data_IF_502251716442
#
_entry.id   IF_502251716442
#
_cell.length_a   1.000
_cell.length_b   1.000
_cell.length_c   1.000
_cell.angle_alpha   90.00
_cell.angle_beta   90.00
_cell.angle_gamma   90.00
#
_symmetry.space_group_name_H-M   'P 1'
#
loop_
_entity.id
_entity.type
_entity.pdbx_description
1 polymer ?
#
# COMPACT_ATOMS: atom_id res chain seq x y z
N UNK A 1 -1.61 -37.53 81.57
CA UNK A 1 -0.72 -38.58 80.66
C UNK A 1 -0.92 -38.40 79.61
N UNK A 2 -0.36 -38.50 78.84
CA UNK A 2 -0.41 -38.83 76.96
C UNK A 2 -0.96 -37.41 76.20
N UNK A 3 -0.33 -37.10 75.03
CA UNK A 3 0.10 -37.52 74.24
C UNK A 3 1.38 -36.01 73.40
N UNK A 4 2.69 -36.66 72.97
CA UNK A 4 3.40 -36.02 72.23
C UNK A 4 2.98 -35.98 70.81
N UNK A 5 3.43 -35.23 70.11
CA UNK A 5 3.62 -35.18 68.96
C UNK A 5 4.47 -34.06 68.48
N UNK A 6 5.95 -34.29 67.49
CA UNK A 6 6.98 -33.59 66.91
C UNK A 6 6.39 -33.29 65.47
N UNK A 7 6.77 -32.60 65.09
CA UNK A 7 6.99 -32.04 63.52
C UNK A 7 8.11 -31.08 63.20
N UNK A 8 8.96 -31.48 63.50
CA UNK A 8 10.26 -30.49 62.12
C UNK A 8 10.06 -30.15 60.66
N UNK A 9 10.88 -29.65 60.06
CA UNK A 9 11.47 -28.64 60.28
C UNK A 9 12.22 -28.20 58.69
N UNK A 10 13.25 -27.64 58.12
CA UNK A 10 14.12 -27.13 57.57
C UNK A 10 13.31 -26.20 55.90
N UNK A 11 13.19 -25.11 56.09
CA UNK A 11 13.63 -24.11 54.95
C UNK A 11 14.90 -24.90 53.90
N UNK A 12 14.64 -25.24 52.94
CA UNK A 12 15.50 -24.97 52.01
C UNK A 12 15.29 -24.06 50.56
N UNK A 13 16.49 -23.18 50.67
CA UNK A 13 16.17 -21.82 49.00
C UNK A 13 17.03 -22.67 48.24
N UNK A 14 16.29 -22.57 46.87
CA UNK A 14 17.62 -22.06 46.11
C UNK A 14 16.97 -21.63 45.18
N UNK A 15 18.36 -20.44 45.24
CA UNK A 15 18.98 -19.83 44.42
C UNK A 15 18.35 -19.36 42.92
N UNK A 16 18.03 -17.98 42.84
CA UNK A 16 17.62 -17.44 41.66
C UNK A 16 18.89 -17.39 40.73
N UNK A 17 18.98 -17.95 39.31
CA UNK A 17 20.17 -18.46 38.40
C UNK A 17 19.16 -17.31 37.65
N UNK A 18 19.38 -16.23 37.14
CA UNK A 18 18.75 -15.62 36.56
C UNK A 18 19.70 -15.86 35.01
N UNK A 19 18.74 -16.90 34.63
CA UNK A 19 19.24 -17.94 32.83
C UNK A 19 18.36 -16.39 31.86
N UNK A 20 18.96 -15.86 31.29
CA UNK A 20 17.99 -14.69 30.01
C UNK A 20 17.12 -16.35 29.37
N UNK A 21 16.29 -16.09 29.31
CA UNK A 21 14.56 -16.88 28.93
C UNK A 21 14.96 -15.69 27.17
N UNK A 22 15.78 -16.88 26.34
CA UNK A 22 15.18 -15.90 25.31
C UNK A 22 13.80 -15.69 24.93
N UNK A 23 13.46 -14.99 24.85
CA UNK A 23 11.97 -14.65 24.20
C UNK A 23 12.09 -15.38 22.68
N UNK A 24 11.42 -16.87 22.90
CA UNK A 24 10.92 -17.78 21.67
C UNK A 24 10.04 -16.46 20.42
N UNK A 25 10.82 -16.27 19.59
CA UNK A 25 9.79 -15.46 18.28
C UNK A 25 8.81 -16.83 18.57
N UNK A 26 7.80 -17.14 18.88
CA UNK A 26 6.53 -18.38 18.54
C UNK A 26 6.12 -17.35 17.32
N UNK A 27 6.63 -17.69 16.33
CA UNK A 27 6.06 -17.04 14.85
C UNK A 27 4.85 -17.51 14.89
N UNK A 28 4.17 -16.32 14.83
CA UNK A 28 2.06 -16.71 15.03
C UNK A 28 2.19 -17.39 13.69
N UNK A 29 1.63 -18.55 13.99
CA UNK A 29 1.07 -19.50 12.54
C UNK A 29 -0.86 -18.75 13.19
N UNK A 30 -1.18 -18.21 12.30
CA UNK A 30 -2.43 -17.76 12.32
C UNK A 30 -3.29 -18.97 11.64
N UNK A 31 -4.37 -19.29 12.10
CA UNK A 31 -5.16 -20.48 11.36
C UNK A 31 -5.46 -20.47 9.63
N UNK A 32 -4.67 -21.03 9.40
CA UNK A 32 -4.34 -21.03 8.06
C UNK A 32 -5.70 -21.36 7.10
N UNK A 33 -6.22 -22.25 7.46
CA UNK A 33 -7.91 -22.54 6.35
C UNK A 33 -8.29 -21.24 5.99
N UNK A 34 -8.83 -20.25 6.72
CA UNK A 34 -9.85 -19.42 6.52
C UNK A 34 -8.84 -18.05 5.94
N UNK A 35 -7.67 -18.00 6.63
CA UNK A 35 -7.34 -16.88 5.92
C UNK A 35 -6.19 -17.38 4.78
N UNK A 36 -5.84 -18.13 4.12
CA UNK A 36 -5.18 -18.74 2.61
C UNK A 36 -6.51 -18.77 1.82
N UNK A 37 -7.70 -19.13 2.46
CA UNK A 37 -9.06 -18.93 1.27
C UNK A 37 -9.51 -17.42 1.24
N UNK A 38 -9.59 -16.64 2.10
CA UNK A 38 -9.78 -14.97 1.92
C UNK A 38 -8.89 -14.57 1.35
N UNK A 39 -7.75 -14.87 1.28
CA UNK A 39 -6.31 -14.28 0.47
C UNK A 39 -6.59 -14.30 -0.68
N UNK A 40 -7.66 -15.02 -1.41
CA UNK A 40 -8.05 -15.12 -2.79
C UNK A 40 -9.20 -14.89 -3.02
N UNK A 41 -9.42 -13.64 -3.06
CA UNK A 41 -10.94 -13.06 -3.72
C UNK A 41 -11.26 -13.70 -5.01
N UNK A 42 -12.42 -14.78 -5.03
CA UNK A 42 -12.44 -15.15 -6.77
C UNK A 42 -13.98 -14.68 -6.91
N UNK A 43 -14.18 -13.87 -6.46
CA UNK A 43 -15.76 -12.97 -6.38
C UNK A 43 -15.69 -11.69 -6.64
N UNK A 44 -14.99 -10.82 -7.39
CA UNK A 44 -15.00 -9.89 -8.33
C UNK A 44 -14.89 -10.32 -9.52
N UNK A 45 -15.51 -9.35 -10.36
CA UNK A 45 -15.45 -9.42 -12.23
C UNK A 45 -14.12 -9.65 -12.55
N UNK A 46 -13.53 -11.10 -13.02
CA UNK A 46 -12.00 -11.41 -13.07
C UNK A 46 -11.37 -10.05 -13.35
N UNK A 47 -10.37 -9.35 -12.46
CA UNK A 47 -9.36 -8.40 -12.83
C UNK A 47 -8.38 -9.12 -14.14
N UNK A 48 -7.68 -8.46 -14.82
CA UNK A 48 -6.49 -8.52 -15.78
C UNK A 48 -6.07 -9.40 -14.84
N UNK A 49 -5.26 -10.64 -15.45
CA UNK A 49 -4.20 -11.40 -14.65
C UNK A 49 -2.85 -10.52 -15.64
N UNK A 50 -1.65 -9.80 -14.22
CA UNK A 50 -1.32 -9.25 -15.23
C UNK A 50 0.16 -10.17 -15.15
N UNK A 51 0.33 -11.18 -14.20
CA UNK A 51 1.57 -12.20 -13.79
C UNK A 51 1.12 -13.32 -13.60
N UNK A 52 0.75 -14.57 -14.04
CA UNK A 52 0.64 -15.95 -14.26
C UNK A 52 1.56 -16.43 -13.16
N UNK A 53 0.77 -16.91 -11.62
CA UNK A 53 1.51 -17.77 -10.86
C UNK A 53 2.60 -18.37 -11.27
N UNK A 54 2.43 -18.95 -12.16
CA UNK A 54 3.29 -20.66 -12.71
C UNK A 54 4.74 -19.96 -13.19
N UNK A 55 5.14 -19.02 -13.39
CA UNK A 55 6.05 -18.01 -13.92
C UNK A 55 6.68 -17.87 -12.21
N UNK A 56 6.52 -17.51 -11.62
CA UNK A 56 6.76 -17.25 -10.07
C UNK A 56 7.07 -18.33 -9.21
N UNK A 57 8.39 -18.57 -9.34
CA UNK A 57 8.59 -19.45 -8.47
C UNK A 57 8.59 -18.85 -6.79
N UNK A 58 9.00 -20.05 -5.89
CA UNK A 58 8.73 -19.80 -4.18
C UNK A 58 10.28 -18.94 -4.26
N UNK A 59 9.93 -17.99 -3.27
CA UNK A 59 11.05 -17.28 -2.58
C UNK A 59 12.69 -18.34 -1.83
N UNK A 60 13.39 -17.77 -2.94
CA UNK A 60 14.34 -18.75 -2.53
C UNK A 60 15.79 -17.73 -2.01
N UNK A 61 16.25 -18.05 -0.74
CA UNK A 61 16.85 -16.94 0.35
C UNK A 61 15.99 -16.21 0.40
N UNK A 62 16.67 -14.69 0.94
CA UNK A 62 16.41 -13.91 1.99
C UNK A 62 15.47 -12.60 0.48
N UNK A 63 14.35 -12.11 0.87
CA UNK A 63 13.38 -11.14 -0.01
C UNK A 63 14.50 -10.27 -0.05
N UNK A 64 14.06 -9.69 -1.55
CA UNK A 64 14.81 -7.79 -1.82
C UNK A 64 13.83 -6.97 -1.33
N UNK A 65 12.80 -7.28 -0.72
CA UNK A 65 11.66 -6.24 0.28
C UNK A 65 11.66 -7.02 2.11
N UNK A 66 11.69 -6.17 2.54
CA UNK A 66 11.91 -6.68 4.04
C UNK A 66 10.75 -7.97 4.39
N UNK A 67 10.88 -8.53 5.08
CA UNK A 67 10.31 -9.48 5.37
C UNK A 67 9.07 -9.25 5.88
N UNK A 68 9.28 -8.05 6.85
CA UNK A 68 8.29 -7.32 7.65
C UNK A 68 7.34 -6.59 6.72
N UNK A 69 7.83 -6.11 6.17
CA UNK A 69 7.11 -5.23 4.79
C UNK A 69 5.79 -6.18 4.15
N UNK A 70 6.80 -7.47 4.03
CA UNK A 70 5.54 -8.36 3.12
C UNK A 70 4.63 -9.00 4.29
N UNK A 71 4.66 -8.93 5.34
CA UNK A 71 3.83 -9.32 6.13
C UNK A 71 2.77 -8.30 6.47
N UNK A 72 3.32 -7.02 6.99
CA UNK A 72 2.27 -6.03 7.20
C UNK A 72 1.55 -5.73 5.83
N UNK A 73 2.09 -6.49 4.40
CA UNK A 73 0.90 -5.94 3.40
C UNK A 73 0.60 -7.50 3.65
N UNK A 74 0.54 -8.24 3.73
CA UNK A 74 -0.20 -9.42 4.28
C UNK A 74 -1.47 -9.28 4.92
N UNK A 75 -1.71 -8.69 6.26
CA UNK A 75 -1.90 -7.76 6.91
C UNK A 75 -3.31 -7.45 5.93
N UNK A 76 -2.65 -5.96 5.66
CA UNK A 76 -3.06 -5.53 4.94
C UNK A 76 -4.16 -5.57 3.98
N UNK A 77 -4.12 -6.94 3.17
CA UNK A 77 -4.26 -7.94 2.05
C UNK A 77 -6.09 -8.07 3.38
N UNK A 78 -5.93 -8.58 4.06
CA UNK A 78 -5.80 -9.63 4.71
C UNK A 78 -7.26 -8.85 5.68
N UNK A 79 -7.42 -7.46 6.46
CA UNK A 79 -7.93 -6.58 6.77
C UNK A 79 -9.29 -5.83 5.67
N UNK A 80 -9.62 -6.51 5.69
CA UNK A 80 -11.01 -6.21 4.60
C UNK A 80 -11.95 -5.20 5.56
N UNK A 81 -11.56 -4.80 7.48
CA UNK A 81 -12.59 -3.63 7.44
C UNK A 81 -11.78 -2.42 7.77
N UNK A 82 -10.36 -2.67 7.78
CA UNK A 82 -9.48 -1.48 7.72
C UNK A 82 -9.38 -0.76 6.27
N UNK A 83 -8.38 0.09 5.75
CA UNK A 83 -8.12 0.53 4.49
C UNK A 83 -8.54 -0.26 3.44
N UNK A 84 -8.39 -1.58 3.00
CA UNK A 84 -8.25 -2.11 1.99
C UNK A 84 -10.24 -2.37 1.67
N UNK A 85 -10.97 -2.31 2.96
CA UNK A 85 -12.46 -2.32 3.13
C UNK A 85 -12.82 -1.40 2.42
N UNK A 86 -12.32 -0.17 3.08
CA UNK A 86 -12.89 1.30 2.35
C UNK A 86 -12.46 1.50 0.77
N UNK A 87 -11.35 0.90 0.75
CA UNK A 87 -10.99 1.22 -1.16
C UNK A 87 -12.05 0.47 -2.39
N UNK A 88 -12.69 -1.00 -1.40
CA UNK A 88 -13.26 -2.03 -2.12
C UNK A 88 -15.25 -1.16 -2.53
N UNK A 89 -15.20 -0.27 -1.39
CA UNK A 89 -16.27 0.43 -1.31
C UNK A 89 -16.44 1.65 -2.34
N UNK A 90 -15.14 2.13 -2.11
CA UNK A 90 -14.90 3.52 -2.92
C UNK A 90 -14.87 2.97 -4.74
N UNK A 91 -14.17 1.60 -4.83
CA UNK A 91 -14.14 0.83 -6.30
C UNK A 91 -15.49 1.12 -6.59
N UNK A 92 -16.69 0.50 -5.79
CA UNK A 92 -18.15 0.38 -6.44
C UNK A 92 -19.00 2.21 -6.06
N UNK A 93 -18.79 2.52 -5.32
CA UNK A 93 -19.11 3.89 -5.33
C UNK A 93 -18.76 4.58 -6.69
N UNK A 94 -17.35 4.79 -7.33
CA UNK A 94 -17.08 4.93 -8.14
C UNK A 94 -17.49 4.01 -9.68
N UNK A 95 -17.95 2.87 -9.78
CA UNK A 95 -18.49 1.90 -10.54
C UNK A 95 -17.08 1.69 -11.29
N UNK A 96 -15.85 1.30 -11.18
CA UNK A 96 -14.86 0.98 -11.56
C UNK A 96 -15.06 -0.25 -12.20
N UNK A 97 -14.59 -0.29 -13.79
CA UNK A 97 -14.06 -1.83 -14.35
C UNK A 97 -13.22 -2.07 -13.54
N UNK A 98 -13.14 -3.57 -14.48
CA UNK A 98 -11.95 -4.81 -14.11
C UNK A 98 -10.81 -4.34 -13.72
N UNK A 99 -10.18 -3.66 -15.29
CA UNK A 99 -9.05 -2.67 -15.48
C UNK A 99 -8.85 -1.50 -15.47
N UNK A 100 -9.87 -0.91 -14.18
CA UNK A 100 -9.16 0.32 -13.62
C UNK A 100 -9.01 0.07 -12.50
N UNK A 101 -7.85 0.45 -12.13
CA UNK A 101 -7.43 0.69 -10.38
C UNK A 101 -7.77 2.16 -10.18
N UNK A 102 -7.61 2.03 -8.56
CA UNK A 102 -7.81 3.23 -7.72
C UNK A 102 -6.00 3.53 -7.06
N UNK A 103 -6.42 4.32 -7.33
CA UNK A 103 -4.69 5.26 -6.80
C UNK A 103 -4.63 6.09 -5.50
N UNK A 104 -5.10 5.80 -4.46
CA UNK A 104 -4.81 6.50 -3.27
C UNK A 104 -3.75 6.89 -2.66
N UNK A 105 -3.24 5.60 -2.12
CA UNK A 105 -2.46 5.48 -1.22
C UNK A 105 -2.72 5.57 0.10
N UNK A 106 -2.38 4.76 1.24
CA UNK A 106 -3.11 4.13 2.64
C UNK A 106 -2.70 6.06 3.80
N UNK A 107 -3.17 5.93 4.11
CA UNK A 107 -3.49 7.16 5.38
C UNK A 107 -1.80 7.24 5.95
N UNK A 108 -2.25 5.81 6.69
CA UNK A 108 -1.36 5.49 7.87
C UNK A 108 0.33 5.77 8.16
N UNK A 109 0.17 6.66 9.48
CA UNK A 109 1.29 7.12 10.49
C UNK A 109 2.22 5.73 10.52
N UNK A 110 2.50 4.60 10.20
CA UNK A 110 2.76 3.43 10.95
C UNK A 110 4.40 3.86 10.00
N UNK A 111 4.35 4.29 9.29
CA UNK A 111 5.92 4.22 8.18
C UNK A 111 6.00 5.69 7.98
N UNK A 112 6.92 6.61 8.73
CA UNK A 112 7.52 7.95 8.30
C UNK A 112 7.57 7.92 6.84
N UNK A 113 8.52 7.08 6.73
CA UNK A 113 9.88 7.04 4.96
C UNK A 113 8.61 6.63 4.16
N UNK A 114 7.14 5.82 4.07
CA UNK A 114 6.16 5.54 2.87
C UNK A 114 6.21 7.11 1.98
N UNK A 115 6.68 6.69 0.72
CA UNK A 115 6.01 8.00 -0.18
C UNK A 115 4.92 8.50 -0.82
N UNK A 116 4.57 9.79 -1.20
CA UNK A 116 3.51 10.10 -0.97
C UNK A 116 3.02 9.72 -2.67
N UNK A 117 1.96 9.30 -2.75
CA UNK A 117 1.56 9.46 -4.18
C UNK A 117 2.10 10.16 -5.38
N UNK A 118 3.18 9.71 -5.72
CA UNK A 118 3.89 10.09 -7.62
C UNK A 118 4.22 9.64 -8.43
N UNK A 119 2.79 10.36 -9.15
CA UNK A 119 2.22 9.25 -11.03
C UNK A 119 3.80 10.25 -12.01
N UNK A 120 4.90 10.78 -11.18
CA UNK A 120 5.99 11.73 -12.33
C UNK A 120 7.09 10.44 -11.71
N UNK A 121 6.69 9.44 -10.82
CA UNK A 121 7.97 8.63 -10.21
C UNK A 121 7.93 7.36 -10.67
N UNK A 122 8.36 6.53 -11.57
CA UNK A 122 8.34 5.43 -12.08
C UNK A 122 8.46 4.56 -11.19
N UNK A 123 9.36 4.63 -10.20
CA UNK A 123 9.70 3.53 -9.42
C UNK A 123 8.37 2.73 -8.07
N UNK A 124 7.52 4.22 -8.32
CA UNK A 124 6.08 3.56 -7.63
C UNK A 124 5.56 2.44 -8.19
N UNK A 125 5.53 2.25 -9.16
CA UNK A 125 4.86 1.18 -9.88
C UNK A 125 5.83 -0.19 -10.32
N UNK A 126 7.25 0.35 -10.74
CA UNK A 126 8.35 -1.24 -9.62
C UNK A 126 8.54 -1.53 -8.42
N UNK A 127 8.38 -0.73 -7.51
CA UNK A 127 7.60 -1.00 -6.65
C UNK A 127 6.52 -1.71 -5.68
N UNK A 128 5.97 -1.62 -6.17
CA UNK A 128 3.87 -2.08 -6.24
C UNK A 128 4.23 -3.45 -7.06
N UNK A 129 5.03 -3.72 -7.86
CA UNK A 129 4.95 -4.66 -9.04
C UNK A 129 5.99 -5.62 -8.05
N UNK A 130 7.44 -4.98 -7.55
CA UNK A 130 7.95 -6.26 -6.46
C UNK A 130 7.50 -6.95 -5.97
N UNK A 131 6.79 -5.77 -4.95
CA UNK A 131 5.93 -6.57 -3.60
C UNK A 131 4.88 -7.51 -3.78
N UNK A 132 4.46 -6.96 -5.21
CA UNK A 132 3.05 -8.12 -5.29
C UNK A 132 3.87 -9.63 -5.99
N UNK A 133 4.71 -9.36 -6.57
CA UNK A 133 5.47 -10.83 -6.81
C UNK A 133 6.22 -11.25 -5.79
N UNK A 134 7.13 -10.68 -4.97
CA UNK A 134 7.62 -11.55 -3.74
C UNK A 134 6.39 -11.46 -2.71
N UNK A 135 5.46 -11.22 -2.59
CA UNK A 135 3.89 -11.54 -1.85
C UNK A 135 3.85 -12.98 -1.80
N UNK A 136 3.80 -13.23 -2.93
CA UNK A 136 3.22 -14.34 -4.12
C UNK A 136 4.23 -15.13 -4.11
N UNK A 137 5.61 -15.17 -3.92
CA UNK A 137 6.40 -15.97 -3.97
C UNK A 137 6.64 -16.51 -2.62
N UNK A 138 6.53 -15.65 -1.90
CA UNK A 138 6.54 -15.90 -0.29
C UNK A 138 5.58 -17.03 0.60
N UNK A 139 4.40 -17.10 -0.59
CA UNK A 139 3.08 -17.83 -0.08
C UNK A 139 3.23 -18.69 -0.49
N UNK A 140 4.21 -18.91 -1.70
CA UNK A 140 4.56 -20.61 -2.24
C UNK A 140 5.77 -21.16 -1.22
N UNK A 141 6.46 -20.39 -0.69
CA UNK A 141 7.62 -21.11 0.10
C UNK A 141 7.24 -22.11 1.27
N UNK A 142 7.01 -23.20 1.26
CA UNK A 142 7.10 -23.92 1.81
C UNK A 142 7.47 -23.97 3.07
N UNK A 143 6.74 -23.75 4.74
CA UNK A 143 7.56 -23.71 5.89
C UNK A 143 8.29 -25.46 6.32
N UNK A 144 9.44 -25.57 5.70
CA UNK A 144 10.36 -26.28 6.09
C UNK A 144 9.95 -26.66 7.97
N UNK A 145 9.02 -27.63 8.05
CA UNK A 145 9.03 -27.43 9.80
C UNK A 145 9.93 -28.25 10.49
N UNK A 146 10.73 -27.79 11.40
CA UNK A 146 11.49 -28.66 12.47
C UNK A 146 11.17 -29.89 12.72
N UNK A 147 12.54 -30.87 12.37
CA UNK A 147 12.39 -31.84 13.17
C UNK A 147 12.18 -32.19 14.35
N UNK A 148 10.87 -32.76 14.53
CA UNK A 148 10.42 -33.08 16.32
C UNK A 148 11.51 -34.16 16.26
N UNK A 149 12.36 -33.95 17.78
CA UNK A 149 12.73 -34.82 18.78
C UNK A 149 12.77 -36.19 18.46
N UNK A 150 11.43 -36.65 18.78
CA UNK A 150 11.27 -37.52 18.60
C UNK A 150 10.65 -38.55 17.20
N UNK A 151 10.54 -37.58 16.22
CA UNK A 151 10.15 -38.26 15.01
C UNK A 151 11.37 -39.07 14.09
N UNK A 152 10.88 -39.93 13.21
CA UNK A 152 11.87 -40.96 12.57
C UNK A 152 12.38 -40.11 11.45
N UNK A 153 13.38 -40.00 11.07
CA UNK A 153 13.66 -39.62 9.68
C UNK A 153 12.65 -39.92 8.59
N UNK A 154 12.01 -40.93 8.35
CA UNK A 154 11.28 -41.41 7.17
C UNK A 154 9.68 -40.24 7.82
N UNK A 155 9.60 -40.35 9.05
CA UNK A 155 8.19 -39.58 9.43
C UNK A 155 8.02 -38.16 9.28
N UNK A 156 9.70 -37.38 9.17
CA UNK A 156 9.65 -36.05 8.99
C UNK A 156 9.77 -35.87 7.72
N UNK A 157 10.77 -36.68 7.02
CA UNK A 157 10.16 -36.48 5.05
C UNK A 157 9.25 -36.61 4.52
N UNK A 158 8.30 -37.53 5.04
CA UNK A 158 6.63 -37.66 4.63
C UNK A 158 6.24 -36.25 5.35
N UNK A 159 6.57 -35.64 6.04
CA UNK A 159 5.76 -34.44 6.78
C UNK A 159 6.04 -33.18 6.26
N UNK A 160 7.04 -32.99 5.78
CA UNK A 160 8.73 -32.24 4.68
C UNK A 160 7.74 -32.16 3.45
N UNK A 161 7.06 -33.01 2.93
CA UNK A 161 6.83 -33.69 1.32
C UNK A 161 5.19 -33.33 1.21
N UNK A 162 4.29 -33.99 2.67
CA UNK A 162 3.02 -33.10 2.74
C UNK A 162 2.77 -31.76 2.92
N UNK A 163 3.61 -31.12 3.52
CA UNK A 163 3.77 -29.60 3.66
C UNK A 163 3.87 -28.83 2.30
N UNK A 164 4.70 -29.49 1.65
CA UNK A 164 4.86 -28.65 0.12
C UNK A 164 4.15 -28.68 -0.85
N UNK A 165 3.31 -30.17 -0.76
CA UNK A 165 2.13 -30.29 -1.60
C UNK A 165 0.81 -29.73 -1.60
N UNK A 166 0.78 -29.57 -0.35
CA UNK A 166 -0.47 -28.99 0.27
C UNK A 166 0.00 -27.35 -0.05
N UNK A 167 0.96 -27.18 0.07
CA UNK A 167 1.61 -25.74 0.00
C UNK A 167 1.28 -25.16 -1.82
N UNK A 168 1.64 -25.88 -2.66
CA UNK A 168 2.01 -26.29 -4.06
C UNK A 168 -0.29 -26.18 -4.30
N UNK A 169 -0.71 -27.18 -4.00
CA UNK A 169 -2.02 -27.19 -4.20
C UNK A 169 -2.80 -25.79 -3.74
N UNK A 170 -2.33 -24.76 -2.65
CA UNK A 170 -2.89 -23.86 -2.89
C UNK A 170 -2.38 -22.59 -3.33
N UNK A 171 -1.47 -22.88 -3.92
CA UNK A 171 -0.78 -21.29 -4.67
C UNK A 171 -0.61 -21.84 -5.99
N UNK A 172 -1.16 -23.02 -6.71
CA UNK A 172 -0.94 -23.42 -7.94
C UNK A 172 -2.07 -22.60 -9.15
N UNK A 173 -2.87 -22.07 -8.54
CA UNK A 173 -4.20 -20.89 -9.28
C UNK A 173 -3.79 -19.33 -8.92
N UNK A 174 -3.24 -19.28 -7.89
CA UNK A 174 -2.78 -17.95 -7.46
C UNK A 174 -1.95 -17.25 -8.44
N UNK A 175 -2.36 -16.07 -9.08
CA UNK A 175 -1.69 -15.27 -10.01
C UNK A 175 -1.69 -13.87 -9.20
N UNK A 176 -0.60 -13.04 -9.93
CA UNK A 176 -0.83 -11.19 -9.51
C UNK A 176 -1.77 -10.53 -10.77
N UNK A 177 -3.04 -10.20 -10.47
CA UNK A 177 -3.57 -9.58 -10.77
C UNK A 177 -4.10 -8.06 -10.67
N UNK A 178 -4.63 -7.01 -11.69
CA UNK A 178 -4.50 -6.13 -11.37
C UNK A 178 -5.01 -5.55 -9.93
N UNK A 179 -5.91 -6.11 -9.49
CA UNK A 179 -6.00 -5.83 -8.05
C UNK A 179 -4.88 -6.19 -6.86
N UNK A 180 -4.19 -7.11 -7.06
CA UNK A 180 -2.86 -7.04 -5.92
C UNK A 180 -2.44 -6.35 -6.36
N UNK A 181 -1.67 -5.83 -7.89
CA UNK A 181 -0.85 -4.20 -8.23
C UNK A 181 -1.74 -3.41 -7.57
N UNK A 182 -2.71 -3.29 -7.39
CA UNK A 182 -3.78 -2.12 -7.14
C UNK A 182 -3.49 -2.21 -5.65
N UNK A 183 -3.16 -3.25 -5.05
CA UNK A 183 -2.98 -3.23 -3.13
C UNK A 183 -1.96 -2.71 -2.72
N UNK A 184 -0.82 -3.27 -3.92
CA UNK A 184 0.50 -3.09 -3.49
C UNK A 184 1.24 -1.41 -3.77
N UNK A 185 0.40 -0.58 -4.81
CA UNK A 185 0.26 0.65 -5.07
C UNK A 185 -0.38 1.13 -3.92
N UNK A 186 -1.03 0.91 -3.51
CA UNK A 186 -2.08 1.32 -2.26
C UNK A 186 -1.51 1.24 -0.91
N UNK A 187 -0.35 0.47 -0.67
CA UNK A 187 0.00 0.08 0.73
C UNK A 187 1.64 0.74 0.48
N UNK A 188 2.24 0.84 -0.35
CA UNK A 188 3.80 1.06 -0.39
C UNK A 188 3.54 2.86 -0.92
N UNK A 189 1.83 4.03 -0.80
CA UNK A 189 1.94 5.04 -1.28
C UNK A 189 1.38 5.98 0.17
N UNK A 190 1.37 7.36 0.65
CA UNK A 190 0.56 7.71 1.10
C UNK A 190 -0.55 8.53 -0.05
N UNK A 191 -1.44 8.82 1.04
CA UNK A 191 -2.61 9.50 -0.05
C UNK A 191 -2.13 11.26 -0.16
N UNK A 192 -2.65 11.94 -1.23
CA UNK A 192 -2.32 13.48 -1.07
C UNK A 192 -3.74 14.33 -0.73
N UNK A 193 -3.28 14.82 0.11
CA UNK A 193 -4.50 15.51 1.06
C UNK A 193 -4.45 17.48 0.82
N UNK A 194 -5.23 17.48 0.43
CA UNK A 194 -5.62 19.55 0.80
C UNK A 194 -6.19 19.73 2.04
N UNK A 195 -5.44 20.81 2.73
CA UNK A 195 -5.38 21.17 3.71
C UNK A 195 -7.23 21.81 3.87
N UNK A 196 -7.87 22.20 4.90
CA UNK A 196 -8.69 22.39 5.46
C UNK A 196 -8.72 24.02 5.50
N UNK A 197 -7.30 24.85 5.15
CA UNK A 197 -6.74 26.53 5.01
C UNK A 197 -6.50 26.62 4.01
N UNK A 198 -6.60 27.29 3.26
CA UNK A 198 -5.57 27.95 1.54
C UNK A 198 -4.35 29.01 1.95
N UNK A 199 -3.44 28.69 1.33
CA UNK A 199 -2.26 29.66 0.85
C UNK A 199 -1.63 29.50 -0.46
N UNK A 200 -0.58 30.15 -0.42
CA UNK A 200 -0.41 30.16 -2.10
C UNK A 200 0.49 28.83 -2.18
N UNK A 201 0.61 27.51 -0.79
CA UNK A 201 1.00 26.22 -1.12
C UNK A 201 -0.48 25.29 -1.61
N UNK A 202 -1.45 25.87 -0.55
CA UNK A 202 -2.91 24.78 -1.08
C UNK A 202 -3.93 25.94 -1.73
N UNK A 203 -4.38 25.88 -2.22
CA UNK A 203 -5.42 26.51 -2.89
C UNK A 203 -6.51 25.82 -3.96
N UNK A 204 -7.21 26.57 -4.09
CA UNK A 204 -8.31 25.65 -5.59
C UNK A 204 -8.86 27.38 -5.82
N UNK A 205 -8.42 27.69 -7.62
CA UNK A 205 -8.59 29.02 -8.18
C UNK A 205 -9.22 28.72 -9.07
N UNK A 206 -10.54 29.39 -9.83
CA UNK A 206 -11.42 29.57 -11.21
C UNK A 206 -10.91 30.76 -11.65
N UNK A 207 -10.17 30.74 -12.94
CA UNK A 207 -10.02 31.66 -14.32
C UNK A 207 -11.97 31.27 -15.09
N UNK A 208 -12.39 32.13 -14.92
CA UNK A 208 -14.01 32.72 -16.27
C UNK A 208 -13.57 32.77 -16.98
N UNK A 209 -12.83 33.15 -17.04
CA UNK A 209 -12.81 33.82 -19.03
C UNK A 209 -11.72 32.70 -19.42
N UNK A 210 -11.69 31.55 -19.05
CA UNK A 210 -10.84 30.07 -19.21
C UNK A 210 -11.90 29.04 -19.40
N UNK A 211 -12.38 29.03 -18.11
CA UNK A 211 -13.19 27.80 -17.80
C UNK A 211 -12.83 27.06 -17.24
N UNK A 212 -11.41 27.23 -16.33
CA UNK A 212 -10.70 26.58 -15.92
C UNK A 212 -10.55 26.96 -14.43
N UNK A 213 -10.71 25.85 -13.58
CA UNK A 213 -10.21 25.15 -12.37
C UNK A 213 -9.11 24.55 -11.92
N UNK A 214 -8.11 25.31 -11.35
CA UNK A 214 -7.11 25.27 -11.12
C UNK A 214 -7.09 24.32 -9.26
N UNK A 215 -6.40 23.07 -9.05
CA UNK A 215 -6.47 22.65 -7.62
C UNK A 215 -5.00 22.77 -7.38
N UNK A 216 -4.22 23.01 -5.98
CA UNK A 216 -2.92 22.92 -5.68
C UNK A 216 -2.91 22.04 -4.20
N UNK A 217 -1.81 21.42 -4.06
CA UNK A 217 -1.39 21.18 -2.50
C UNK A 217 -0.20 21.28 -2.54
N UNK A 218 0.75 21.52 -1.33
CA UNK A 218 1.76 20.97 -1.01
C UNK A 218 2.21 19.52 -0.62
N UNK A 219 3.42 19.01 -0.93
CA UNK A 219 3.51 17.54 -0.53
C UNK A 219 5.20 17.54 -0.06
N UNK A 220 5.28 17.21 1.07
CA UNK A 220 4.11 17.36 1.98
C UNK A 220 3.45 18.05 2.93
N UNK A 221 2.25 18.09 3.50
CA UNK A 221 1.69 19.43 3.74
C UNK A 221 2.13 20.36 4.45
N UNK A 222 2.21 21.76 3.94
CA UNK A 222 3.24 22.30 4.78
C UNK A 222 2.48 23.63 4.38
N UNK A 223 2.54 25.01 5.37
CA UNK A 223 1.74 25.73 5.19
C UNK A 223 2.57 26.81 4.84
N UNK A 224 2.61 28.39 4.06
CA UNK A 224 3.56 29.27 3.53
C UNK A 224 3.97 30.15 4.86
N UNK A 225 3.01 29.97 5.99
CA UNK A 225 3.37 30.44 7.20
C UNK A 225 4.38 30.04 8.06
N UNK A 226 4.48 28.86 7.86
CA UNK A 226 5.46 28.30 8.30
C UNK A 226 6.83 27.50 7.61
N UNK A 227 7.58 28.33 6.58
CA UNK A 227 8.29 28.25 5.88
C UNK A 227 9.19 28.33 6.49
N UNK A 228 9.44 29.57 7.17
CA UNK A 228 10.65 30.13 8.28
C UNK A 228 10.82 29.26 9.35
N UNK A 229 10.45 28.41 9.54
CA UNK A 229 10.47 27.07 10.67
C UNK A 229 11.54 26.00 9.66
N UNK A 230 11.57 26.17 8.04
CA UNK A 230 12.01 24.99 8.10
C UNK A 230 13.50 25.59 7.52
N UNK A 231 14.56 24.31 6.98
CA UNK A 231 16.12 24.80 6.70
C UNK A 231 15.90 25.38 5.16
N UNK A 232 16.46 26.56 4.83
CA UNK A 232 16.51 27.51 3.97
C UNK A 232 16.63 26.37 2.84
N UNK A 233 17.36 25.09 2.96
CA UNK A 233 17.79 24.12 2.00
C UNK A 233 16.69 22.98 1.58
N UNK A 234 15.74 22.83 2.41
CA UNK A 234 14.71 22.16 2.22
C UNK A 234 13.72 22.39 1.27
N UNK A 235 13.59 21.21 0.68
CA UNK A 235 12.81 21.10 -0.49
C UNK A 235 11.43 20.42 -0.65
N UNK A 236 10.52 21.16 -0.98
CA UNK A 236 8.98 20.22 -0.99
C UNK A 236 8.41 20.07 -2.26
N UNK A 237 7.22 19.31 -2.81
CA UNK A 237 6.72 19.23 -3.74
C UNK A 237 5.48 20.13 -3.59
N UNK A 238 4.90 20.35 -4.90
CA UNK A 238 3.60 21.06 -5.16
C UNK A 238 3.03 20.49 -6.00
N UNK A 239 2.17 19.70 -5.78
CA UNK A 239 0.96 19.00 -6.84
C UNK A 239 0.02 19.84 -6.98
N UNK A 240 0.03 20.05 -8.31
CA UNK A 240 -0.85 20.94 -9.28
C UNK A 240 -2.08 20.08 -10.13
N UNK A 241 -3.07 20.39 -10.51
CA UNK A 241 -4.00 20.13 -11.61
C UNK A 241 -5.13 20.96 -11.97
N UNK A 242 -5.12 21.42 -13.34
CA UNK A 242 -6.52 21.77 -13.79
C UNK A 242 -7.15 21.08 -14.56
N UNK A 243 -8.73 21.40 -14.42
CA UNK A 243 -10.00 20.99 -15.24
C UNK A 243 -10.62 21.71 -15.99
N UNK A 244 -11.01 21.29 -16.98
CA UNK A 244 -12.39 22.49 -17.67
C UNK A 244 -13.34 22.44 -16.27
N UNK A 245 -13.92 23.23 -15.84
CA UNK A 245 -15.25 23.67 -15.25
C UNK A 245 -16.19 24.95 -16.04
N UNK A 246 -17.45 24.67 -15.86
CA UNK A 246 -18.55 25.45 -15.50
C UNK A 246 -18.26 26.48 -14.46
N UNK A 247 -18.82 27.54 -14.63
CA UNK A 247 -18.92 28.46 -13.28
C UNK A 247 -19.60 27.88 -12.33
N UNK A 248 -20.55 27.03 -12.85
CA UNK A 248 -21.69 26.28 -11.62
C UNK A 248 -20.73 25.38 -10.82
N UNK A 249 -19.82 24.74 -12.25
CA UNK A 249 -19.40 23.50 -11.71
C UNK A 249 -18.23 23.93 -10.76
N UNK A 250 -17.47 25.27 -10.67
CA UNK A 250 -16.12 25.71 -10.09
C UNK A 250 -17.32 26.19 -8.67
N UNK A 251 -18.14 26.56 -8.94
CA UNK A 251 -18.51 27.18 -7.59
C UNK A 251 -19.22 25.91 -6.58
N UNK A 252 -19.49 25.08 -7.18
CA UNK A 252 -19.90 24.07 -6.61
C UNK A 252 -18.88 23.09 -5.80
N UNK A 253 -18.16 22.87 -6.28
CA UNK A 253 -16.26 22.38 -6.01
C UNK A 253 -15.96 23.35 -5.09
N UNK A 254 -15.74 24.63 -5.36
CA UNK A 254 -15.14 25.64 -4.55
C UNK A 254 -16.26 25.67 -3.07
N UNK A 255 -17.39 25.58 -3.30
CA UNK A 255 -18.11 25.50 -2.43
C UNK A 255 -18.63 24.38 -1.45
N UNK A 256 -18.17 23.09 -2.18
CA UNK A 256 -17.50 21.83 -0.68
C UNK A 256 -16.39 22.67 0.03
N UNK A 257 -15.67 23.17 -0.55
CA UNK A 257 -13.99 23.82 0.43
C UNK A 257 -14.88 25.04 1.71
N UNK A 258 -15.56 25.94 1.00
CA UNK A 258 -16.16 26.86 2.00
C UNK A 258 -17.22 26.63 3.36
N UNK A 259 -17.87 25.36 2.79
CA UNK A 259 -19.17 24.97 3.72
C UNK A 259 -18.71 24.09 4.62
N UNK A 260 -17.09 23.14 4.29
CA UNK A 260 -17.00 22.22 5.05
C UNK A 260 -16.27 23.10 6.92
N UNK A 261 -16.48 21.59 7.43
CA UNK A 261 -16.00 21.10 8.43
C UNK A 261 -14.11 21.26 8.34
N UNK A 262 -13.49 20.77 9.40
CA UNK A 262 -11.88 20.31 9.83
C UNK A 262 -11.72 19.01 9.14
N UNK A 263 -12.97 18.78 8.29
CA UNK A 263 -12.75 17.10 7.72
C UNK A 263 -11.64 17.50 6.64
N UNK A 264 -10.56 16.53 5.96
CA UNK A 264 -9.60 16.44 5.42
C UNK A 264 -10.08 16.03 4.04
N UNK A 265 -9.55 16.67 2.75
CA UNK A 265 -9.95 16.17 1.30
C UNK A 265 -8.71 15.58 0.98
N UNK A 266 -8.80 14.61 0.22
CA UNK A 266 -8.11 13.64 -0.75
C UNK A 266 -7.83 13.71 -1.65
N UNK A 267 -7.07 13.57 -2.25
CA UNK A 267 -7.08 13.12 -4.04
C UNK A 267 -6.56 11.78 -4.44
N UNK A 268 -7.48 11.12 -5.01
CA UNK A 268 -7.09 10.31 -5.63
C UNK A 268 -6.88 9.96 -7.37
N UNK A 269 -6.56 9.24 -8.41
CA UNK A 269 -6.74 8.83 -9.26
C UNK A 269 -7.19 7.33 -9.95
N UNK A 270 -8.50 7.28 -10.68
CA UNK A 270 -8.50 6.61 -11.74
C UNK A 270 -7.73 6.35 -12.64
N UNK A 271 -6.87 4.84 -12.94
CA UNK A 271 -5.64 4.19 -13.81
C UNK A 271 -6.82 3.37 -14.20
N UNK A 272 -6.86 3.52 -16.15
CA UNK A 272 -6.74 2.59 -16.75
C UNK A 272 -5.71 1.95 -16.85
N UNK A 273 -6.06 0.74 -17.34
CA UNK A 273 -4.60 -0.36 -17.15
C UNK A 273 -4.72 -0.68 -18.83
N UNK A 274 -3.65 -0.76 -19.38
CA UNK A 274 -3.10 -1.23 -20.35
C UNK A 274 -2.16 -2.37 -20.62
N UNK A 275 -1.55 -3.03 -21.52
CA UNK A 275 -0.72 -4.09 -21.30
C UNK A 275 1.02 -3.44 -21.41
N UNK A 276 1.30 -2.59 -21.93
CA UNK A 276 1.98 -1.71 -21.92
C UNK A 276 2.23 -0.34 -21.42
N UNK A 277 1.36 -0.38 -20.58
CA UNK A 277 1.54 0.55 -19.45
C UNK A 277 0.28 1.14 -18.43
N UNK A 278 0.19 2.69 -18.00
CA UNK A 278 -1.21 3.23 -17.09
C UNK A 278 -1.42 4.08 -18.01
N UNK A 279 -2.52 4.80 -18.10
CA UNK A 279 -3.15 5.77 -18.28
C UNK A 279 -4.11 6.87 -17.12
N UNK A 280 -4.17 7.82 -17.05
CA UNK A 280 -4.97 8.69 -16.04
C UNK A 280 -6.14 8.68 -16.79
N UNK A 281 -6.75 8.31 -16.14
CA UNK A 281 -8.50 8.64 -16.88
C UNK A 281 -9.00 9.83 -15.81
N UNK A 282 -9.37 9.98 -14.49
CA UNK A 282 -9.69 10.71 -13.96
C UNK A 282 -8.80 10.64 -12.25
N UNK A 283 -9.61 12.39 -11.93
CA UNK A 283 -8.62 12.54 -10.61
C UNK A 283 -10.16 12.47 -9.74
N UNK A 284 -10.43 12.05 -8.30
CA UNK A 284 -11.00 11.80 -7.69
C UNK A 284 -10.67 12.59 -6.38
N UNK A 285 -11.98 13.65 -6.06
CA UNK A 285 -11.68 14.01 -4.66
C UNK A 285 -12.85 13.49 -3.43
N UNK A 286 -12.42 12.97 -2.30
CA UNK A 286 -12.79 12.70 -1.41
C UNK A 286 -12.71 12.88 0.03
N UNK A 287 -13.68 13.39 0.52
CA UNK A 287 -13.74 13.54 1.96
C UNK A 287 -13.64 12.51 2.66
N UNK A 288 -12.51 12.38 4.51
CA UNK A 288 -12.53 11.51 5.02
C UNK A 288 -13.67 12.13 6.37
N UNK A 289 -13.79 10.43 6.26
CA UNK A 289 -15.43 10.57 7.88
C UNK A 289 -14.52 10.44 9.13
N UNK A 290 -12.98 9.80 9.18
CA UNK A 290 -12.91 9.82 10.07
C UNK A 290 -12.74 8.20 10.88
N UNK A 291 -13.98 7.29 10.51
CA UNK A 291 -13.76 6.12 11.37
C UNK A 291 -13.41 5.13 10.21
N UNK A 292 -12.77 4.15 10.40
CA UNK A 292 -12.61 3.21 9.81
C UNK A 292 -11.99 3.33 8.13
N UNK A 293 -11.51 4.64 8.26
CA UNK A 293 -10.69 4.84 7.21
C UNK A 293 -11.84 5.24 5.90
N UNK A 294 -13.12 5.59 6.37
CA UNK A 294 -14.06 5.67 5.30
C UNK A 294 -14.07 7.22 4.64
N UNK A 295 -14.55 7.13 3.26
CA UNK A 295 -14.47 8.10 2.37
C UNK A 295 -16.17 8.25 1.95
N UNK A 296 -16.00 9.86 1.53
CA UNK A 296 -17.42 10.35 0.40
C UNK A 296 -16.42 10.71 -0.51
N UNK A 297 -17.18 10.02 -1.43
CA UNK A 297 -16.95 11.03 -3.12
C UNK A 297 -17.75 12.32 -2.93
N UNK A 298 -16.65 13.33 -3.41
CA UNK A 298 -17.15 14.71 -3.65
C UNK A 298 -16.91 15.19 -4.61
N UNK A 299 -16.22 14.71 -5.72
CA UNK A 299 -15.90 15.18 -7.29
C UNK A 299 -15.12 14.28 -7.65
N UNK A 300 -15.66 13.99 -9.36
CA UNK A 300 -14.73 13.41 -9.94
C UNK A 300 -14.23 14.39 -11.23
N UNK A 301 -13.39 14.51 -11.81
CA UNK A 301 -12.93 15.55 -12.45
C UNK A 301 -11.41 14.94 -13.39
N UNK A 302 -11.64 15.35 -14.80
CA UNK A 302 -11.09 15.00 -16.10
C UNK A 302 -9.72 16.08 -16.12
N UNK A 303 -8.78 15.72 -15.69
CA UNK A 303 -7.52 16.43 -15.67
C UNK A 303 -7.28 16.83 -16.84
N UNK A 304 -7.05 18.51 -17.40
CA UNK A 304 -6.57 19.20 -18.40
C UNK A 304 -4.54 19.12 -18.64
N UNK A 305 -4.46 18.88 -17.50
CA UNK A 305 -2.94 19.29 -16.95
C UNK A 305 -2.89 18.51 -15.56
N UNK A 306 -1.53 17.84 -15.26
CA UNK A 306 -1.28 17.54 -13.99
C UNK A 306 0.45 18.24 -13.76
N UNK A 307 0.21 19.14 -12.79
CA UNK A 307 1.99 19.06 -13.00
C UNK A 307 2.31 18.89 -11.60
N UNK A 308 3.54 18.66 -10.92
CA UNK A 308 4.40 18.59 -9.96
C UNK A 308 6.34 19.72 -9.88
N UNK A 309 6.00 20.58 -9.10
CA UNK A 309 7.06 21.17 -8.80
C UNK A 309 7.63 20.96 -7.63
N UNK A 310 9.34 20.67 -7.74
CA UNK A 310 9.85 20.95 -6.91
C UNK A 310 10.00 22.08 -6.26
N UNK A 311 10.23 22.82 -4.95
CA UNK A 311 10.05 23.91 -4.69
C UNK A 311 11.34 24.10 -3.52
N UNK A 312 11.99 24.97 -3.38
CA UNK A 312 12.60 25.81 -1.86
C UNK A 312 11.61 26.59 -1.18
N UNK A 313 12.07 26.64 0.25
CA UNK A 313 11.51 27.13 1.39
C UNK A 313 11.25 29.14 0.91
N UNK A 314 11.94 29.61 -0.02
CA UNK A 314 11.79 30.73 -0.67
C UNK A 314 10.53 30.61 -2.09
N UNK A 315 10.07 29.43 -1.92
CA UNK A 315 9.20 29.14 -3.32
C UNK A 315 9.75 29.25 -4.76
N UNK A 316 10.98 29.26 -4.75
CA UNK A 316 12.02 29.27 -6.29
C UNK A 316 11.18 27.60 -6.87
N UNK A 317 11.12 27.78 -8.03
CA UNK A 317 10.77 26.33 -8.53
C UNK A 317 12.06 26.10 -9.28
N UNK A 318 12.53 24.76 -8.33
CA UNK A 318 13.78 23.84 -9.10
C UNK A 318 13.79 23.06 -9.95
N UNK A 319 12.36 22.58 -9.84
CA UNK A 319 12.21 21.42 -11.00
C UNK A 319 10.70 21.57 -11.16
N UNK A 320 10.80 21.21 -12.51
CA UNK A 320 8.75 21.23 -12.73
C UNK A 320 8.83 19.85 -13.82
N UNK A 321 7.78 19.41 -13.55
CA UNK A 321 7.02 17.74 -14.28
C UNK A 321 6.28 18.13 -15.18
N UNK A 322 5.37 18.18 -16.21
CA UNK A 322 4.35 18.17 -16.62
C UNK A 322 3.72 16.69 -16.75
N UNK A 323 2.94 15.78 -15.70
CA UNK A 323 2.17 14.32 -16.20
C UNK A 323 2.02 14.29 -17.43
N UNK A 324 1.93 13.40 -18.33
CA UNK A 324 1.13 13.34 -19.82
C UNK A 324 0.37 12.62 -19.87
N UNK A 325 -1.09 13.55 -19.88
CA UNK A 325 -2.09 12.68 -19.56
C UNK A 325 -2.90 11.60 -20.73
N UNK A 326 -2.76 12.22 -22.18
CA UNK A 326 -2.54 11.40 -22.91
C UNK A 326 -1.89 10.41 -23.46
N UNK A 327 -0.96 10.18 -23.07
CA UNK A 327 0.50 9.20 -23.32
C UNK A 327 0.41 8.48 -22.14
N UNK A 328 0.34 7.17 -22.53
CA UNK A 328 0.60 5.68 -21.28
C UNK A 328 2.00 6.33 -20.73
N UNK A 329 1.87 6.58 -19.60
CA UNK A 329 2.66 5.99 -18.33
C UNK A 329 3.31 4.99 -18.81
N UNK A 330 4.98 4.28 -18.69
CA UNK A 330 5.35 2.99 -19.52
C UNK A 330 5.52 2.02 -17.46
N UNK A 331 4.80 1.42 -18.20
CA UNK A 331 5.12 0.21 -17.15
C UNK A 331 4.34 -1.05 -17.58
N UNK A 332 6.07 -1.99 -17.48
CA UNK A 332 5.74 -3.07 -17.42
C UNK A 332 5.38 -4.01 -16.20
N UNK A 333 4.46 -4.53 -16.39
CA UNK A 333 4.07 -5.15 -15.67
C UNK A 333 4.70 -6.40 -15.57
N UNK A 334 4.98 -7.13 -14.64
CA UNK A 334 5.90 -8.29 -15.39
C UNK A 334 7.46 -8.43 -14.23
N UNK A 335 7.96 -9.73 -14.24
CA UNK A 335 9.62 -10.02 -13.87
C UNK A 335 10.56 -9.72 -14.47
N UNK A 336 10.76 -8.97 -13.71
CA UNK A 336 11.79 -7.76 -14.44
C UNK A 336 13.08 -8.92 -14.80
N UNK A 337 14.03 -8.07 -16.08
CA UNK A 337 15.29 -8.90 -16.31
C UNK A 337 16.27 -9.03 -15.52
N UNK A 338 16.83 -8.63 -13.98
CA UNK A 338 16.99 -8.85 -12.64
C UNK A 338 16.67 -10.00 -12.65
N UNK A 339 15.16 -10.46 -12.54
CA UNK A 339 14.65 -12.29 -11.90
C UNK A 339 15.44 -12.89 -12.89
N UNK A 340 15.69 -13.10 -14.21
CA UNK A 340 16.24 -13.85 -15.29
C UNK A 340 17.61 -13.88 -15.12
N UNK A 341 18.51 -13.00 -14.41
CA UNK A 341 19.91 -13.09 -14.72
C UNK A 341 20.56 -14.20 -13.40
N UNK A 342 19.39 -14.36 -12.38
CA UNK A 342 19.38 -15.17 -11.38
C UNK A 342 19.64 -16.76 -11.89
N UNK A 343 18.90 -16.58 -13.36
CA UNK A 343 18.81 -18.34 -13.78
C UNK A 343 19.95 -18.47 -14.70
N UNK A 344 21.10 -17.63 -14.69
CA UNK A 344 21.47 -18.36 -16.05
C UNK A 344 23.17 -18.55 -15.79
N UNK A 345 23.41 -17.53 -14.53
CA UNK A 345 24.59 -17.65 -13.16
C UNK A 345 24.63 -18.71 -12.46
N UNK A 346 24.72 -19.97 -12.54
CA UNK A 346 25.16 -21.21 -12.09
C UNK A 346 25.02 -23.05 -12.90
N UNK A 347 25.73 -23.00 -13.43
CA UNK A 347 26.25 -24.37 -14.01
C UNK A 347 27.58 -24.12 -14.14
#
# INVERSE_FOLDING_TARGET
MTHARILSACLLLPLCISACSKQDRTTYIPDKKDQLSKRIDLSSAQRPIVIHGQSIAALEGAPSIDETILQDFQNYIADRKGAKGSFLDLRKQLKLQPDQMLLFGVRSKVQKDTPFVDLSNTDLFSRANTLAIEHLALLKRSSVPEKDPYETTAAYQQRVLTEQQRTQKLTVKSNVDLGRIEDALNFSSRGLELPDSFDALSRIDYDADQALLTVQTSVPQVRAVELERYDPAAQFQLFSFQVNASAEQAKDIIGIFDARGLAPVYIAFVLDYQPNGIQINRIVLMEYLGIEQEFKLLAQLMPKQIKVQTLNTRLDVLHEQSIALQHLIPFQFGLSARTTQLKQGEI
#
